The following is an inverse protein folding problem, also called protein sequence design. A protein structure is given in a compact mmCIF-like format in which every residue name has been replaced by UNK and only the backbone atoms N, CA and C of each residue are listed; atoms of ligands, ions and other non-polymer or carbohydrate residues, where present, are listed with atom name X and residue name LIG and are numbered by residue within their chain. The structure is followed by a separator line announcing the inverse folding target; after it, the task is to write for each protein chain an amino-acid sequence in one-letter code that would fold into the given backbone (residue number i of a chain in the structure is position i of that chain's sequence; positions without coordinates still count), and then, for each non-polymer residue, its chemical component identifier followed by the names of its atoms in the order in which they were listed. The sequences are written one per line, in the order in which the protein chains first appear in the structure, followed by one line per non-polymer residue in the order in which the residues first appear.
data_IF_123300028929
#
_entry.id   IF_123300028929
#
_cell.length_a   1.000
_cell.length_b   1.000
_cell.length_c   1.000
_cell.angle_alpha   90.00
_cell.angle_beta   90.00
_cell.angle_gamma   90.00
#
_symmetry.space_group_name_H-M   'P 1'
#
loop_
_entity.id
_entity.type
_entity.pdbx_description
1 polymer ?
#
# COMPACT_ATOMS: atom_id res chain seq x y z
N UNK A 1 -12.20 -1.91 -17.21
CA UNK A 1 -11.24 -2.16 -16.67
C UNK A 1 -10.27 -1.11 -15.88
N UNK A 2 -10.19 -1.22 -15.24
CA UNK A 2 -9.33 -0.18 -13.86
C UNK A 2 -7.62 -0.03 -13.96
N UNK A 3 -7.32 -1.16 -14.86
CA UNK A 3 -5.90 -1.35 -15.24
C UNK A 3 -5.29 -1.65 -16.23
N UNK A 4 -4.32 -1.69 -16.93
CA UNK A 4 -3.88 -1.62 -18.08
C UNK A 4 -2.71 -2.04 -18.13
N UNK A 5 -1.52 -1.89 -18.95
CA UNK A 5 -0.07 -2.26 -19.69
C UNK A 5 -0.25 -0.72 -20.58
N UNK A 6 0.54 0.11 -20.41
CA UNK A 6 1.17 1.48 -20.98
C UNK A 6 2.55 1.93 -20.93
N UNK A 7 3.02 2.92 -22.02
CA UNK A 7 3.85 3.26 -22.15
C UNK A 7 3.83 4.81 -22.11
N UNK A 8 4.88 5.56 -21.54
CA UNK A 8 4.84 7.52 -21.31
C UNK A 8 4.69 7.94 -22.53
N UNK A 9 5.72 7.25 -23.31
CA UNK A 9 6.09 7.75 -25.18
C UNK A 9 4.85 7.67 -25.55
N UNK A 10 4.01 6.94 -25.82
CA UNK A 10 2.71 6.65 -26.47
C UNK A 10 1.74 8.31 -26.40
N UNK A 11 1.96 8.58 -24.73
CA UNK A 11 1.04 9.61 -24.99
C UNK A 11 1.76 10.86 -25.12
N UNK A 12 0.95 11.80 -26.29
CA UNK A 12 1.66 13.19 -26.38
C UNK A 12 1.32 14.11 -25.64
N UNK A 13 1.51 15.32 -25.19
CA UNK A 13 1.57 16.42 -24.22
C UNK A 13 1.23 16.89 -24.15
N UNK A 14 0.10 16.92 -25.08
CA UNK A 14 -1.39 17.46 -24.58
C UNK A 14 -2.54 16.46 -24.25
N UNK A 15 -2.47 15.17 -24.03
CA UNK A 15 -3.12 14.15 -23.46
C UNK A 15 -3.40 14.44 -21.64
N UNK A 16 -4.50 15.11 -22.01
CA UNK A 16 -4.77 15.09 -19.88
C UNK A 16 -4.46 13.82 -19.34
N UNK A 17 -3.28 14.06 -18.13
CA UNK A 17 -2.68 13.04 -18.03
C UNK A 17 -3.60 12.41 -16.44
N UNK A 18 -4.53 10.87 -17.43
CA UNK A 18 -5.41 11.03 -16.61
C UNK A 18 -4.44 10.23 -15.03
N UNK A 19 -5.39 10.27 -13.76
CA UNK A 19 -4.20 9.96 -12.17
C UNK A 19 -4.11 8.21 -12.22
N UNK A 20 -3.31 8.18 -12.68
CA UNK A 20 -2.81 6.77 -12.92
C UNK A 20 -1.22 6.71 -12.32
N UNK A 21 -1.03 5.53 -11.74
CA UNK A 21 -0.07 5.21 -10.74
C UNK A 21 0.66 4.20 -11.84
N UNK A 22 2.23 3.93 -11.41
CA UNK A 22 2.65 2.56 -11.82
C UNK A 22 2.40 1.21 -10.09
N UNK A 23 1.99 0.02 -10.53
CA UNK A 23 2.04 -0.98 -10.05
C UNK A 23 3.70 -1.48 -10.14
N UNK A 24 4.07 -1.60 -11.20
CA UNK A 24 5.18 -2.24 -11.76
C UNK A 24 5.62 -1.80 -13.10
N UNK A 25 6.76 -2.17 -12.80
CA UNK A 25 7.31 -1.79 -14.82
C UNK A 25 7.62 -3.86 -15.08
N UNK A 26 7.12 -4.30 -15.58
CA UNK A 26 6.47 -5.85 -15.25
C UNK A 26 7.51 -6.52 -16.81
N UNK A 27 8.09 -6.04 -17.87
CA UNK A 27 8.84 -6.92 -18.89
C UNK A 27 9.58 -5.53 -19.59
N UNK A 28 10.50 -5.91 -20.33
CA UNK A 28 10.89 -5.20 -21.40
C UNK A 28 10.34 -5.01 -23.10
N UNK A 29 10.14 -4.13 -23.50
CA UNK A 29 9.78 -4.10 -24.87
C UNK A 29 10.89 -3.67 -26.36
N UNK A 30 11.27 -4.44 -26.80
CA UNK A 30 12.58 -3.94 -27.65
C UNK A 30 11.64 -3.27 -29.37
N UNK A 31 12.05 -2.42 -29.62
CA UNK A 31 12.02 -1.65 -31.13
C UNK A 31 12.63 -2.96 -32.06
N UNK A 32 11.62 -3.17 -32.78
CA UNK A 32 12.24 -3.86 -33.88
C UNK A 32 12.32 -3.38 -35.26
N UNK A 33 12.49 -3.28 -35.72
CA UNK A 33 12.57 -2.77 -37.58
C UNK A 33 13.19 -3.99 -38.24
N UNK A 34 12.59 -4.43 -39.12
CA UNK A 34 12.73 -5.13 -39.92
C UNK A 34 12.57 -4.58 -41.74
N UNK A 35 13.48 -5.04 -42.44
CA UNK A 35 13.35 -4.86 -44.04
C UNK A 35 13.88 -6.31 -44.44
N UNK A 36 13.75 -6.76 -46.14
CA UNK A 36 13.98 -7.35 -46.94
C UNK A 36 15.07 -6.97 -47.37
N UNK A 37 16.04 -8.68 -47.46
CA UNK A 37 17.57 -8.61 -48.45
C UNK A 37 18.41 -7.65 -47.43
N UNK A 38 18.72 -6.80 -47.30
CA UNK A 38 20.09 -5.72 -46.53
C UNK A 38 18.74 -5.08 -45.39
N UNK A 39 19.61 -5.69 -44.36
CA UNK A 39 19.32 -4.84 -42.93
C UNK A 39 19.46 -2.84 -42.99
N UNK A 40 18.80 -2.58 -42.23
CA UNK A 40 18.99 -1.33 -41.99
C UNK A 40 19.87 -1.23 -40.59
N UNK A 41 20.43 0.13 -40.93
CA UNK A 41 21.86 0.32 -39.95
C UNK A 41 21.38 2.26 -39.40
N UNK A 42 20.66 2.59 -40.32
CA UNK A 42 19.82 3.84 -39.60
C UNK A 42 19.06 4.21 -39.59
N UNK A 43 18.21 5.33 -39.04
CA UNK A 43 16.81 5.90 -39.14
C UNK A 43 16.02 6.47 -40.72
N UNK A 44 17.69 7.16 -40.78
CA UNK A 44 17.74 8.05 -42.19
C UNK A 44 17.44 7.05 -43.37
N UNK A 45 17.51 6.17 -43.64
CA UNK A 45 17.83 4.84 -44.42
C UNK A 45 15.99 4.85 -44.40
N UNK A 46 15.03 4.89 -43.70
CA UNK A 46 13.61 5.20 -43.79
C UNK A 46 12.90 6.35 -44.92
N UNK A 47 13.77 7.19 -45.09
CA UNK A 47 13.11 8.29 -45.50
C UNK A 47 13.03 7.33 -46.88
N UNK A 48 11.91 7.87 -47.90
CA UNK A 48 10.95 7.39 -49.52
C UNK A 48 10.53 6.30 -48.96
N UNK A 49 11.03 5.75 -48.29
CA UNK A 49 10.04 3.94 -48.05
C UNK A 49 8.24 4.28 -47.39
N UNK A 50 8.44 2.55 -47.48
CA UNK A 50 7.18 2.08 -46.97
C UNK A 50 7.18 1.61 -46.10
N UNK A 51 6.67 2.09 -44.86
CA UNK A 51 6.82 2.12 -43.57
C UNK A 51 5.60 1.43 -42.58
N UNK A 52 5.48 -0.25 -42.23
CA UNK A 52 4.08 -0.52 -41.80
C UNK A 52 4.67 -0.32 -40.27
N UNK A 53 4.17 1.13 -39.50
CA UNK A 53 4.15 1.00 -38.02
C UNK A 53 2.81 1.16 -37.29
N UNK A 54 1.88 0.38 -37.99
CA UNK A 54 0.70 0.61 -36.56
C UNK A 54 -0.12 1.85 -37.42
N UNK A 55 -1.53 1.54 -36.96
CA UNK A 55 -2.63 3.13 -36.92
C UNK A 55 -2.19 4.22 -36.96
N UNK A 56 -2.20 5.02 -37.36
CA UNK A 56 -1.86 6.64 -36.84
C UNK A 56 -2.84 6.80 -35.36
N UNK A 57 -2.12 7.01 -34.37
CA UNK A 57 -1.93 7.26 -33.33
C UNK A 57 -1.77 6.20 -32.38
N UNK A 58 -0.93 5.05 -32.63
CA UNK A 58 -0.55 3.88 -32.13
C UNK A 58 0.73 4.42 -31.53
N UNK A 59 1.27 3.66 -30.21
CA UNK A 59 2.18 3.94 -29.75
C UNK A 59 3.72 3.74 -30.59
N UNK A 60 3.57 2.46 -31.45
CA UNK A 60 4.59 1.92 -31.95
C UNK A 60 4.85 3.53 -33.48
N UNK A 61 3.85 3.73 -34.56
CA UNK A 61 4.07 4.99 -34.65
C UNK A 61 4.22 6.06 -34.51
N UNK A 62 3.52 6.65 -33.53
CA UNK A 62 4.24 8.14 -32.44
C UNK A 62 5.77 7.88 -32.01
N UNK A 63 6.10 6.45 -31.68
CA UNK A 63 7.71 6.72 -30.99
C UNK A 63 8.43 6.35 -32.15
N UNK A 64 7.99 6.18 -32.99
CA UNK A 64 9.08 6.37 -34.83
C UNK A 64 9.10 7.42 -34.98
N UNK A 65 7.71 8.59 -35.43
CA UNK A 65 7.93 9.29 -36.18
C UNK A 65 8.18 10.19 -34.85
N UNK A 66 8.95 10.34 -33.26
CA UNK A 66 9.65 10.67 -32.52
C UNK A 66 10.94 10.99 -33.06
N UNK A 67 11.64 10.09 -32.98
CA UNK A 67 12.50 9.22 -33.14
C UNK A 67 13.19 10.53 -34.31
N UNK A 68 12.47 9.65 -35.67
CA UNK A 68 12.77 10.13 -37.38
C UNK A 68 13.02 11.73 -37.15
N UNK A 69 12.13 12.74 -36.11
CA UNK A 69 12.17 14.35 -36.05
C UNK A 69 13.33 14.03 -35.15
N UNK A 70 13.99 13.43 -34.25
CA UNK A 70 15.07 14.29 -33.98
C UNK A 70 16.15 13.93 -34.54
N UNK A 71 16.21 12.35 -35.54
CA UNK A 71 17.45 12.51 -36.44
C UNK A 71 17.00 13.55 -37.74
N UNK A 72 16.30 14.31 -38.34
CA UNK A 72 16.11 15.50 -38.79
C UNK A 72 15.30 14.41 -39.97
N UNK A 73 14.78 13.20 -40.03
CA UNK A 73 13.90 12.54 -41.50
C UNK A 73 12.93 13.35 -41.90
N UNK A 74 12.52 13.68 -42.57
CA UNK A 74 11.48 14.15 -43.54
C UNK A 74 9.96 13.45 -43.37
N UNK A 75 8.96 13.53 -42.30
CA UNK A 75 7.86 12.65 -42.27
C UNK A 75 7.16 12.44 -43.71
N UNK A 76 7.13 13.79 -44.09
CA UNK A 76 6.73 13.91 -45.37
C UNK A 76 7.29 12.20 -46.69
N UNK A 77 8.28 12.46 -46.59
CA UNK A 77 8.88 11.30 -47.61
C UNK A 77 8.33 10.22 -47.19
N UNK A 78 8.09 10.00 -45.57
CA UNK A 78 7.88 8.23 -45.68
C UNK A 78 6.28 7.69 -45.90
N UNK A 79 5.91 6.78 -46.42
CA UNK A 79 4.72 6.38 -46.75
C UNK A 79 4.45 5.55 -45.68
N UNK A 80 3.68 5.93 -44.95
CA UNK A 80 3.32 5.39 -43.67
C UNK A 80 2.21 4.38 -44.23
N UNK A 81 2.46 3.30 -43.48
CA UNK A 81 1.31 1.94 -43.82
C UNK A 81 0.67 1.91 -42.13
N UNK A 82 -1.00 1.45 -42.02
CA UNK A 82 -1.58 1.23 -41.05
C UNK A 82 -1.28 -0.23 -40.38
N UNK A 83 -0.85 -0.99 -41.13
CA UNK A 83 -0.26 -2.76 -40.73
C UNK A 83 0.12 -2.87 -39.86
N UNK A 84 0.12 -3.97 -38.78
CA UNK A 84 1.43 -4.14 -37.60
C UNK A 84 0.92 -6.01 -37.53
N UNK A 85 2.07 -6.53 -36.70
CA UNK A 85 2.23 -7.71 -36.52
C UNK A 85 2.00 -8.80 -37.60
N UNK A 86 1.51 -9.83 -37.55
CA UNK A 86 1.20 -11.03 -38.69
C UNK A 86 0.94 -10.06 -40.07
N UNK A 87 -0.11 -9.40 -39.63
CA UNK A 87 -0.64 -8.51 -41.66
C UNK A 87 1.00 -7.62 -41.73
N UNK A 88 1.67 -7.10 -41.10
CA UNK A 88 2.62 -6.71 -41.95
C UNK A 88 3.52 -7.17 -42.33
N UNK A 89 4.56 -8.14 -41.37
CA UNK A 89 4.55 -9.57 -42.02
C UNK A 89 4.51 -10.14 -43.25
N UNK A 90 2.88 -10.40 -43.37
CA UNK A 90 3.17 -10.60 -44.72
C UNK A 90 2.92 -10.07 -46.09
N UNK A 91 2.58 -8.39 -45.86
CA UNK A 91 2.81 -6.96 -46.40
C UNK A 91 4.31 -7.00 -47.11
N UNK A 92 5.52 -7.04 -45.86
CA UNK A 92 6.79 -7.16 -46.53
C UNK A 92 7.37 -8.48 -47.02
N UNK A 93 6.90 -9.48 -47.04
CA UNK A 93 6.95 -10.54 -47.72
C UNK A 93 6.17 -10.27 -49.09
N UNK A 94 5.46 -9.84 -49.37
CA UNK A 94 4.99 -9.60 -50.88
C UNK A 94 5.29 -8.27 -51.24
N UNK A 95 6.77 -7.58 -51.05
CA UNK A 95 6.62 -6.66 -51.35
C UNK A 95 5.94 -4.91 -51.33
N UNK A 96 4.69 -5.10 -50.51
CA UNK A 96 4.16 -4.04 -50.40
C UNK A 96 4.47 -3.05 -49.31
N UNK A 97 5.27 -3.18 -48.52
CA UNK A 97 6.18 -2.24 -47.71
C UNK A 97 7.15 -2.92 -47.50
N UNK A 98 8.21 -1.84 -47.30
CA UNK A 98 9.26 -2.10 -47.48
C UNK A 98 10.34 -1.97 -46.46
N UNK A 99 9.74 -1.83 -45.06
CA UNK A 99 10.47 -1.94 -43.73
C UNK A 99 8.84 -2.12 -42.86
N UNK A 100 8.83 -2.73 -41.83
CA UNK A 100 8.38 -2.90 -40.33
C UNK A 100 8.63 -2.47 -39.27
N UNK A 101 8.00 -1.59 -38.36
CA UNK A 101 8.39 -1.42 -37.23
C UNK A 101 7.84 -1.62 -36.37
N UNK A 102 8.23 -2.01 -35.27
CA UNK A 102 7.01 -2.49 -33.95
C UNK A 102 7.56 -2.34 -33.06
N UNK A 103 7.26 -2.25 -31.70
CA UNK A 103 7.79 -2.68 -30.26
C UNK A 103 6.49 -3.56 -29.17
N UNK A 104 7.19 -4.02 -29.32
CA UNK A 104 6.64 -5.12 -29.06
C UNK A 104 7.97 -7.06 -27.86
N UNK A 105 7.27 -7.37 -26.96
CA UNK A 105 7.79 -8.35 -26.51
C UNK A 105 8.44 -9.01 -27.45
N UNK A 106 10.00 -10.33 -26.98
CA UNK A 106 10.43 -10.69 -28.60
C UNK A 106 10.04 -11.98 -28.58
N UNK A 107 9.06 -12.81 -27.27
CA UNK A 107 8.10 -13.64 -28.03
C UNK A 107 6.87 -13.15 -28.37
N UNK A 108 7.00 -12.15 -28.98
CA UNK A 108 5.17 -11.43 -29.42
C UNK A 108 5.45 -12.09 -30.96
N UNK A 109 3.91 -12.91 -31.24
CA UNK A 109 4.03 -13.84 -32.62
C UNK A 109 4.55 -13.12 -33.76
N UNK A 110 3.97 -11.72 -34.30
CA UNK A 110 4.83 -11.14 -35.03
C UNK A 110 6.69 -10.59 -35.27
N UNK A 111 7.04 -10.82 -34.05
CA UNK A 111 8.34 -10.76 -34.48
C UNK A 111 8.93 -12.11 -34.70
N UNK A 112 8.73 -12.69 -33.92
CA UNK A 112 8.87 -14.26 -33.92
C UNK A 112 8.78 -14.88 -35.35
N UNK A 113 7.62 -14.54 -35.90
CA UNK A 113 7.18 -14.69 -37.68
C UNK A 113 8.14 -13.91 -38.63
N UNK A 114 8.61 -12.92 -37.92
CA UNK A 114 9.63 -11.94 -39.00
C UNK A 114 10.66 -12.49 -38.82
N UNK A 115 11.24 -12.87 -37.62
CA UNK A 115 12.55 -13.32 -37.56
C UNK A 115 12.96 -14.50 -37.97
N UNK A 116 11.77 -15.43 -37.83
CA UNK A 116 11.79 -17.01 -38.74
C UNK A 116 11.68 -16.73 -40.10
N UNK A 117 11.26 -15.52 -40.56
CA UNK A 117 11.05 -15.59 -42.27
C UNK A 117 12.11 -15.24 -43.61
N UNK A 118 11.91 -16.06 -44.46
CA UNK A 118 13.46 -16.09 -45.49
C UNK A 118 13.33 -14.83 -45.71
N UNK A 119 14.71 -13.89 -46.16
CA UNK A 119 15.02 -13.05 -46.96
C UNK A 119 15.01 -11.70 -45.94
N UNK A 120 14.10 -11.83 -45.03
CA UNK A 120 13.77 -11.05 -43.74
C UNK A 120 15.31 -10.81 -42.79
N UNK A 121 15.32 -9.06 -42.62
CA UNK A 121 16.44 -8.71 -41.81
C UNK A 121 16.25 -7.92 -40.93
N UNK A 122 16.87 -8.16 -39.37
CA UNK A 122 17.15 -7.21 -38.85
C UNK A 122 17.42 -6.44 -38.67
N UNK A 123 16.94 -5.07 -37.91
CA UNK A 123 18.23 -3.78 -38.13
C UNK A 123 18.93 -4.33 -36.97
N UNK A 124 20.38 -3.37 -37.74
CA UNK A 124 21.53 -3.40 -36.75
C UNK A 124 21.75 -1.62 -36.36
N UNK A 125 21.01 -1.02 -35.85
CA UNK A 125 20.83 0.45 -35.63
C UNK A 125 22.21 0.32 -34.80
N UNK A 126 22.84 1.98 -35.81
CA UNK A 126 24.05 2.59 -34.74
C UNK A 126 23.50 3.36 -34.25
N UNK A 127 24.61 3.83 -33.09
CA UNK A 127 24.05 4.73 -32.04
C UNK A 127 23.07 4.52 -30.44
N UNK A 128 22.70 3.42 -31.05
CA UNK A 128 21.27 2.80 -30.20
C UNK A 128 22.02 3.30 -28.40
N UNK A 129 23.06 3.48 -28.05
CA UNK A 129 23.47 4.07 -26.77
C UNK A 129 23.31 5.75 -26.77
N UNK A 130 23.51 6.64 -27.63
CA UNK A 130 23.22 7.71 -28.20
C UNK A 130 21.90 8.29 -28.37
N UNK A 131 20.85 7.54 -28.73
CA UNK A 131 19.67 7.88 -29.13
C UNK A 131 18.80 6.93 -27.55
N UNK A 132 19.61 6.53 -26.86
CA UNK A 132 18.72 6.10 -25.61
C UNK A 132 19.47 7.61 -24.45
N UNK A 133 20.36 7.64 -24.49
CA UNK A 133 20.83 9.02 -23.89
C UNK A 133 19.89 10.27 -23.85
N UNK A 134 19.85 10.77 -25.39
CA UNK A 134 18.69 11.65 -25.66
C UNK A 134 16.78 10.98 -25.07
N UNK A 135 16.95 9.78 -24.85
CA UNK A 135 15.50 9.75 -24.78
C UNK A 135 14.95 8.81 -23.21
N UNK A 136 15.22 9.71 -22.37
CA UNK A 136 15.34 8.77 -21.09
C UNK A 136 14.42 7.39 -20.24
N UNK A 137 13.21 7.60 -21.90
CA UNK A 137 12.17 6.19 -22.02
C UNK A 137 12.58 5.35 -22.26
N UNK A 138 14.22 5.06 -23.69
CA UNK A 138 14.69 4.42 -23.55
C UNK A 138 15.61 3.80 -23.56
N UNK A 139 16.13 2.46 -23.28
CA UNK A 139 17.38 2.18 -22.98
C UNK A 139 18.11 1.15 -24.03
N UNK A 140 19.20 1.00 -24.46
CA UNK A 140 20.40 0.73 -24.95
C UNK A 140 20.69 -0.72 -24.83
N UNK A 141 19.89 -2.25 -25.05
CA UNK A 141 20.09 -3.84 -24.45
C UNK A 141 20.92 -4.24 -25.58
N UNK A 142 21.93 -5.47 -25.00
CA UNK A 142 22.72 -6.05 -26.33
C UNK A 142 21.02 -6.91 -26.00
N UNK A 143 20.69 -7.57 -27.65
CA UNK A 143 19.77 -8.62 -27.61
C UNK A 143 21.31 -10.23 -27.95
N UNK A 144 21.65 -10.98 -27.05
CA UNK A 144 22.84 -11.59 -27.59
C UNK A 144 22.24 -12.86 -28.28
N UNK A 145 23.57 -13.04 -29.58
CA UNK A 145 23.22 -14.21 -30.54
C UNK A 145 22.45 -15.81 -29.68
N UNK A 146 21.71 -15.67 -30.69
CA UNK A 146 20.69 -16.82 -30.07
C UNK A 146 19.76 -16.47 -29.20
N UNK A 147 20.00 -16.08 -28.96
CA UNK A 147 19.01 -15.63 -27.48
C UNK A 147 17.45 -15.82 -27.58
N UNK A 148 17.14 -15.96 -28.74
CA UNK A 148 15.79 -16.21 -29.34
C UNK A 148 15.81 -17.59 -30.03
N UNK A 149 16.97 -18.46 -29.73
CA UNK A 149 16.91 -19.80 -30.63
C UNK A 149 16.94 -19.98 -32.04
N UNK A 150 17.05 -20.82 -32.60
CA UNK A 150 17.59 -20.88 -33.87
C UNK A 150 18.10 -20.11 -34.73
N UNK A 151 19.69 -19.64 -34.37
CA UNK A 151 20.82 -18.90 -34.16
C UNK A 151 19.83 -17.38 -34.87
N UNK A 152 19.09 -17.27 -34.00
CA UNK A 152 18.49 -15.70 -33.95
C UNK A 152 18.57 -15.02 -32.77
N UNK A 153 19.04 -13.63 -32.70
CA UNK A 153 19.43 -13.34 -33.80
C UNK A 153 21.26 -14.21 -34.22
N UNK A 154 21.64 -13.35 -35.71
CA UNK A 154 23.05 -14.68 -35.75
C UNK A 154 24.00 -14.02 -35.51
N UNK A 155 23.57 -12.58 -34.77
CA UNK A 155 24.98 -12.17 -33.95
C UNK A 155 24.64 -10.89 -33.07
N UNK A 156 25.11 -10.99 -31.95
CA UNK A 156 24.75 -9.63 -30.96
C UNK A 156 24.44 -8.50 -31.69
N UNK A 157 23.13 -8.11 -30.99
CA UNK A 157 22.51 -6.96 -31.84
C UNK A 157 22.19 -6.03 -30.63
N UNK A 158 22.90 -4.99 -30.58
CA UNK A 158 22.44 -3.66 -29.79
C UNK A 158 20.78 -2.76 -29.83
N UNK A 159 19.47 -3.24 -29.33
CA UNK A 159 18.97 -2.99 -29.44
C UNK A 159 18.07 -1.31 -28.34
N UNK A 160 17.64 -1.12 -29.23
CA UNK A 160 16.45 -0.39 -28.10
C UNK A 160 15.56 -0.64 -27.43
N UNK A 161 15.16 -0.08 -26.52
CA UNK A 161 13.70 -1.14 -25.43
C UNK A 161 13.54 0.03 -24.81
N UNK A 162 12.39 -0.09 -24.04
CA UNK A 162 11.65 0.85 -23.61
C UNK A 162 11.48 -0.38 -22.49
N UNK A 163 10.57 -0.21 -21.21
CA UNK A 163 10.04 -0.81 -19.99
C UNK A 163 8.57 -0.56 -20.63
N UNK A 164 7.45 -1.66 -19.77
CA UNK A 164 5.93 -2.67 -19.92
C UNK A 164 5.80 -2.15 -18.51
N UNK A 165 5.00 -1.10 -17.91
CA UNK A 165 4.73 -0.41 -17.28
C UNK A 165 3.04 -1.32 -16.74
N UNK A 166 2.80 -1.76 -15.84
CA UNK A 166 1.83 -1.74 -15.03
C UNK A 166 0.78 -1.33 -14.32
N UNK A 167 -0.34 -0.51 -15.02
CA UNK A 167 -0.56 1.00 -14.54
C UNK A 167 -1.93 0.87 -14.10
N UNK A 168 -2.44 1.35 -13.03
CA UNK A 168 -3.83 1.33 -12.54
C UNK A 168 -4.04 3.00 -12.07
N UNK A 169 -5.60 2.91 -12.10
CA UNK A 169 -5.97 4.80 -11.26
C UNK A 169 -5.24 4.91 -9.89
N UNK A 170 -5.48 5.70 -10.30
CA UNK A 170 -5.27 6.76 -8.38
C UNK A 170 -6.30 6.25 -7.08
N UNK A 171 -7.71 5.66 -7.78
CA UNK A 171 -8.65 5.18 -7.09
C UNK A 171 -9.06 3.93 -6.66
N UNK A 172 -7.93 2.97 -8.07
CA UNK A 172 -7.98 1.79 -7.61
C UNK A 172 -8.49 0.98 -5.76
N UNK A 173 -9.13 0.46 -5.74
CA UNK A 173 -8.65 -0.14 -4.10
C UNK A 173 -7.52 -0.36 -4.00
N UNK A 174 -7.02 -0.16 -2.59
CA UNK A 174 -5.61 -0.81 -2.04
C UNK A 174 -5.40 -2.01 -2.07
N UNK A 175 -6.15 -2.65 -1.88
CA UNK A 175 -6.08 -3.97 -1.53
C UNK A 175 -5.81 -5.12 -3.57
N UNK A 176 -6.82 -4.42 -3.98
CA UNK A 176 -6.52 -4.76 -5.60
C UNK A 176 -5.13 -4.33 -6.23
N UNK A 177 -4.42 -3.38 -5.95
CA UNK A 177 -3.19 -2.64 -6.07
C UNK A 177 -2.29 -3.93 -5.71
N UNK A 178 -2.50 -4.29 -4.55
CA UNK A 178 -1.54 -5.36 -3.42
C UNK A 178 -1.63 -6.34 -4.62
N UNK A 179 -2.66 -7.41 -4.74
CA UNK A 179 -2.88 -8.91 -5.56
C UNK A 179 -2.30 -8.29 -6.56
N UNK A 180 -2.88 -7.11 -7.63
CA UNK A 180 -2.40 -7.23 -8.83
C UNK A 180 -0.42 -7.29 -8.89
N UNK A 181 -0.37 -6.54 -7.95
CA UNK A 181 0.79 -6.40 -7.73
C UNK A 181 1.68 -7.75 -7.64
N UNK A 182 1.01 -8.60 -6.71
CA UNK A 182 1.63 -9.48 -6.17
C UNK A 182 1.42 -11.07 -7.38
N UNK A 183 0.64 -10.90 -8.00
CA UNK A 183 0.00 -11.53 -9.33
C UNK A 183 1.28 -11.08 -10.47
N UNK A 184 1.53 -9.79 -10.40
CA UNK A 184 2.84 -9.03 -11.21
C UNK A 184 4.39 -10.25 -10.88
N UNK A 185 4.59 -10.34 -9.36
CA UNK A 185 5.57 -10.98 -9.14
C UNK A 185 5.68 -12.34 -9.45
N UNK A 186 4.69 -12.89 -9.29
CA UNK A 186 5.00 -14.21 -9.30
C UNK A 186 4.88 -14.66 -11.13
N UNK A 187 4.26 -13.99 -12.12
CA UNK A 187 4.14 -14.26 -13.55
C UNK A 187 5.42 -13.49 -14.38
N UNK A 188 6.21 -12.74 -13.62
CA UNK A 188 6.84 -11.72 -14.54
C UNK A 188 8.25 -11.81 -13.89
N UNK A 189 8.32 -12.74 -12.59
CA UNK A 189 9.66 -12.98 -12.10
C UNK A 189 10.67 -14.05 -12.57
N UNK A 190 10.91 -14.52 -14.57
CA UNK A 190 11.52 -15.43 -15.24
C UNK A 190 11.87 -14.37 -15.80
N UNK A 191 13.64 -15.21 -16.06
CA UNK A 191 14.33 -14.75 -17.08
C UNK A 191 14.05 -14.17 -18.47
N UNK A 192 14.42 -13.75 -18.95
CA UNK A 192 14.16 -12.97 -20.65
C UNK A 192 15.07 -12.93 -21.36
N UNK A 193 14.81 -12.50 -22.97
CA UNK A 193 16.30 -12.50 -23.79
C UNK A 193 16.89 -10.55 -23.39
N UNK A 194 16.10 -9.89 -22.78
CA UNK A 194 16.63 -8.67 -22.55
C UNK A 194 17.05 -8.55 -20.92
N UNK A 195 16.42 -9.44 -19.80
CA UNK A 195 16.71 -9.72 -18.47
C UNK A 195 16.83 -10.54 -17.45
N UNK A 196 17.59 -10.57 -16.67
CA UNK A 196 17.97 -11.75 -16.07
C UNK A 196 16.49 -12.15 -15.09
N UNK A 197 16.03 -13.38 -14.30
CA UNK A 197 15.48 -13.54 -13.20
C UNK A 197 15.84 -12.77 -12.29
N UNK A 198 14.43 -12.30 -11.60
CA UNK A 198 14.29 -11.13 -10.81
C UNK A 198 14.67 -10.04 -10.73
N UNK A 199 15.08 -9.52 -11.97
CA UNK A 199 15.12 -8.21 -12.50
C UNK A 199 13.53 -7.65 -12.73
N UNK A 200 12.57 -7.92 -13.00
CA UNK A 200 11.55 -7.80 -13.13
C UNK A 200 10.06 -8.44 -11.85
N UNK A 201 9.45 -8.22 -12.11
CA UNK A 201 8.74 -6.51 -11.78
C UNK A 201 9.68 -5.99 -10.47
N UNK A 202 10.13 -4.34 -11.61
CA UNK A 202 10.60 -3.46 -10.75
C UNK A 202 9.82 -2.13 -10.63
N UNK A 203 10.16 -1.16 -9.39
CA UNK A 203 9.90 0.58 -9.64
C UNK A 203 10.72 0.96 -9.92
N UNK A 204 11.78 0.79 -10.82
CA UNK A 204 12.64 1.05 -11.65
C UNK A 204 12.01 2.38 -12.56
N UNK A 205 13.02 3.65 -12.60
CA UNK A 205 12.44 4.08 -13.59
C UNK A 205 11.21 4.40 -14.39
N UNK A 206 10.26 4.71 -13.78
CA UNK A 206 9.15 5.15 -14.04
C UNK A 206 8.54 6.46 -14.33
N UNK A 207 7.50 6.80 -15.32
CA UNK A 207 7.39 8.11 -15.72
C UNK A 207 6.02 8.37 -14.97
N UNK A 208 5.44 7.79 -14.72
CA UNK A 208 4.13 7.47 -13.34
C UNK A 208 4.78 7.58 -11.94
N UNK A 209 3.99 8.09 -10.98
CA UNK A 209 4.11 7.79 -9.46
C UNK A 209 3.81 6.39 -9.34
N UNK A 210 4.61 6.06 -8.43
CA UNK A 210 4.42 4.81 -8.31
C UNK A 210 3.34 4.37 -6.93
N UNK A 211 3.03 3.48 -6.93
CA UNK A 211 1.52 3.52 -5.65
C UNK A 211 2.44 2.68 -4.64
N UNK A 212 2.19 3.38 -2.97
CA UNK A 212 2.62 2.93 -2.26
C UNK A 212 2.44 1.28 -1.73
N UNK A 213 1.38 1.12 -2.05
CA UNK A 213 0.96 -0.51 -1.88
C UNK A 213 1.66 -1.24 -2.81
N UNK A 214 2.14 -0.95 -4.17
CA UNK A 214 3.28 -1.97 -4.92
C UNK A 214 4.50 -1.70 -4.21
N UNK A 215 4.91 -0.74 -4.06
CA UNK A 215 6.03 -0.72 -3.37
C UNK A 215 6.38 -1.41 -1.64
N UNK A 216 4.76 -1.26 -0.77
CA UNK A 216 5.44 -2.08 0.50
C UNK A 216 5.41 -4.16 -0.04
N UNK A 217 4.61 -4.19 -1.05
CA UNK A 217 4.50 -5.71 -1.44
C UNK A 217 5.73 -6.30 -2.58
N UNK A 218 5.98 -5.32 -2.98
CA UNK A 218 7.90 -4.97 -3.22
C UNK A 218 8.74 -5.89 -2.64
N UNK A 219 8.76 -4.91 -1.63
CA UNK A 219 10.00 -4.42 -0.93
C UNK A 219 9.54 -6.09 0.45
N UNK A 220 8.53 -5.96 0.70
CA UNK A 220 7.51 -7.04 1.86
C UNK A 220 7.37 -8.16 1.59
N UNK A 221 7.27 -8.68 0.56
CA UNK A 221 6.20 -9.73 -0.05
C UNK A 221 4.74 -9.32 0.39
N UNK A 222 3.71 -10.25 -0.32
CA UNK A 222 2.40 -9.98 0.42
C UNK A 222 2.21 -10.63 1.67
N UNK A 223 1.66 -10.14 2.43
CA UNK A 223 0.98 -10.29 4.06
C UNK A 223 0.74 -11.76 4.46
N UNK A 224 1.29 -12.31 5.46
CA UNK A 224 1.00 -13.42 5.86
C UNK A 224 -0.78 -13.95 5.61
N UNK A 225 -1.46 -13.10 5.69
CA UNK A 225 -2.83 -13.26 5.40
C UNK A 225 -3.47 -13.56 3.87
N UNK A 226 -2.93 -12.27 3.18
CA UNK A 226 -2.98 -12.56 1.76
C UNK A 226 -1.94 -14.04 1.04
N UNK A 227 -1.25 -14.70 2.03
CA UNK A 227 -0.82 -15.76 1.53
C UNK A 227 -1.08 -16.88 1.48
N UNK A 228 -2.57 -17.09 2.37
CA UNK A 228 -2.94 -18.08 3.31
C UNK A 228 -4.21 -18.11 2.99
N UNK A 229 -4.98 -16.93 2.84
CA UNK A 229 -6.42 -16.91 2.90
C UNK A 229 -6.69 -16.47 1.50
N UNK A 230 -8.19 -16.61 1.25
CA UNK A 230 -8.80 -16.26 0.50
C UNK A 230 -8.93 -14.32 0.42
N UNK A 231 -9.09 -13.55 -0.33
CA UNK A 231 -8.92 -12.22 -0.63
C UNK A 231 -9.64 -11.31 0.30
N UNK A 232 -11.42 -11.64 0.54
CA UNK A 232 -12.12 -11.39 1.50
C UNK A 232 -11.91 -11.63 2.48
N UNK A 233 -11.66 -12.96 2.98
CA UNK A 233 -10.95 -12.90 4.57
C UNK A 233 -9.37 -12.32 5.07
N UNK A 234 -8.61 -12.67 3.88
CA UNK A 234 -7.64 -11.48 4.46
C UNK A 234 -7.68 -10.19 4.70
N UNK A 235 -8.82 -9.47 4.01
CA UNK A 235 -8.68 -8.30 4.33
C UNK A 235 -9.77 -8.11 5.63
N UNK A 236 -10.65 -9.06 5.84
CA UNK A 236 -11.14 -9.29 7.18
C UNK A 236 -10.30 -9.52 8.67
N UNK A 237 -9.24 -10.10 7.98
CA UNK A 237 -8.13 -10.64 8.96
C UNK A 237 -7.67 -9.42 9.59
N UNK A 238 -6.98 -8.61 8.61
CA UNK A 238 -6.17 -7.83 8.75
C UNK A 238 -6.76 -7.01 9.50
N UNK A 239 -8.18 -5.54 9.13
CA UNK A 239 -8.91 -5.22 9.82
C UNK A 239 -9.07 -5.97 11.52
N UNK A 240 -9.66 -6.81 11.50
CA UNK A 240 -10.00 -7.38 13.02
C UNK A 240 -8.67 -7.80 13.87
N UNK A 241 -7.47 -7.60 13.11
CA UNK A 241 -5.99 -7.71 13.73
C UNK A 241 -5.92 -6.37 14.54
N UNK A 242 -5.59 -5.19 13.62
CA UNK A 242 -5.49 -3.91 13.46
C UNK A 242 -6.14 -2.85 13.92
N UNK A 243 -8.08 -3.52 14.46
CA UNK A 243 -8.35 -2.18 14.70
C UNK A 243 -9.02 -3.25 15.65
N UNK A 244 -9.79 -4.29 15.16
CA UNK A 244 -10.81 -5.23 17.07
C UNK A 244 -9.43 -5.91 17.63
N UNK A 245 -8.30 -6.08 17.88
CA UNK A 245 -7.39 -6.51 19.27
C UNK A 245 -7.36 -5.07 19.84
N UNK A 246 -6.80 -4.37 19.25
CA UNK A 246 -7.06 -2.90 20.54
C UNK A 246 -8.16 -2.49 20.95
N UNK A 247 -9.40 -2.82 20.27
CA UNK A 247 -10.54 -2.10 20.68
C UNK A 247 -10.47 -3.72 21.93
N UNK A 248 -10.71 -4.41 21.30
CA UNK A 248 -10.70 -5.65 22.59
C UNK A 248 -10.05 -5.40 23.94
N UNK A 249 -8.75 -5.50 23.67
CA UNK A 249 -7.99 -5.09 24.90
C UNK A 249 -8.40 -3.75 25.72
N UNK A 250 -8.81 -2.62 25.25
CA UNK A 250 -8.95 -1.32 25.88
C UNK A 250 -10.51 -1.86 26.06
N UNK A 251 -11.17 -2.26 25.67
CA UNK A 251 -12.64 -2.54 26.45
C UNK A 251 -12.89 -3.83 27.59
N UNK A 252 -11.42 -4.85 27.79
CA UNK A 252 -11.72 -5.63 28.57
C UNK A 252 -10.74 -5.15 29.72
N UNK A 253 -10.23 -3.76 29.30
CA UNK A 253 -9.08 -2.92 30.13
C UNK A 253 -10.12 -1.99 31.03
N UNK A 254 -11.34 -1.55 30.52
CA UNK A 254 -11.90 -0.97 31.15
C UNK A 254 -13.22 -1.33 31.87
N UNK A 255 -13.53 -3.09 31.85
CA UNK A 255 -14.35 -3.74 32.19
C UNK A 255 -13.84 -4.29 33.56
N UNK A 256 -12.19 -4.29 33.71
CA UNK A 256 -11.44 -4.18 35.19
C UNK A 256 -11.42 -3.66 35.59
N UNK A 257 -10.93 -2.43 35.17
CA UNK A 257 -10.93 -1.17 35.63
C UNK A 257 -11.61 -0.30 36.38
N UNK A 258 -12.85 -0.14 35.56
CA UNK A 258 -14.23 0.63 35.73
C UNK A 258 -14.04 0.16 37.63
N UNK A 259 -15.51 -1.20 37.54
CA UNK A 259 -15.15 -1.76 38.73
C UNK A 259 -14.64 -1.49 40.10
N UNK A 260 -13.35 -1.39 39.63
CA UNK A 260 -12.11 -1.68 40.47
C UNK A 260 -12.30 -0.18 41.25
N UNK A 261 -12.11 0.51 40.62
CA UNK A 261 -12.14 2.30 40.51
C UNK A 261 -13.15 2.50 41.33
N UNK A 262 -14.84 2.35 40.88
CA UNK A 262 -16.02 2.67 41.56
C UNK A 262 -15.87 1.84 43.23
N UNK A 263 -15.32 0.58 43.28
CA UNK A 263 -15.07 -0.36 44.68
C UNK A 263 -14.47 0.83 45.56
N UNK A 264 -13.42 1.54 44.82
CA UNK A 264 -12.34 2.31 45.64
C UNK A 264 -12.74 3.60 45.94
N UNK A 265 -13.93 4.24 45.00
CA UNK A 265 -14.53 5.27 45.45
C UNK A 265 -15.63 5.40 46.17
N UNK A 266 -16.33 4.04 46.36
CA UNK A 266 -17.48 3.69 47.07
C UNK A 266 -16.86 3.42 48.89
N UNK A 267 -15.85 3.17 49.01
CA UNK A 267 -14.66 2.55 50.05
C UNK A 267 -14.57 3.74 50.59
N UNK A 268 -13.62 4.26 49.73
CA UNK A 268 -13.43 5.72 50.53
C UNK A 268 -14.34 7.08 51.27
N UNK A 269 -15.70 6.60 50.95
CA UNK A 269 -16.59 7.61 51.47
C UNK A 269 -17.29 7.07 52.60
N UNK A 270 -17.23 5.79 53.19
CA UNK A 270 -17.74 5.17 54.29
C UNK A 270 -16.03 5.41 55.32
N UNK A 271 -14.92 5.26 54.63
CA UNK A 271 -13.16 5.72 55.32
C UNK A 271 -13.86 6.95 56.02
N UNK A 272 -14.22 7.83 55.83
CA UNK A 272 -13.78 8.94 55.78
C UNK A 272 -14.61 9.29 57.29
N UNK A 273 -16.25 8.24 57.34
CA UNK A 273 -16.64 8.41 58.79
C UNK A 273 -16.02 7.67 59.60
N UNK A 274 -15.23 7.19 59.30
CA UNK A 274 -14.58 6.21 60.30
C UNK A 274 -13.27 6.69 60.57
N UNK A 275 -12.80 8.05 59.82
CA UNK A 275 -12.25 8.50 60.41
C UNK A 275 -12.26 9.65 61.18
N UNK A 276 -13.42 10.43 61.12
CA UNK A 276 -14.21 11.20 62.00
C UNK A 276 -14.67 10.37 63.65
N UNK A 277 -15.13 9.27 63.49
CA UNK A 277 -15.68 8.77 64.96
C UNK A 277 -14.16 8.41 65.55
N UNK A 278 -13.13 8.08 64.88
CA UNK A 278 -11.64 7.80 65.38
C UNK A 278 -11.82 9.42 66.47
N UNK A 279 -11.06 10.56 65.63
CA UNK A 279 -11.36 11.44 66.16
C UNK A 279 -12.49 11.76 67.50
N UNK A 280 -13.56 11.16 67.45
CA UNK A 280 -14.54 11.57 68.30
C UNK A 280 -13.99 10.91 69.64
N UNK A 281 -13.37 9.55 69.67
CA UNK A 281 -13.29 8.67 70.34
C UNK A 281 -11.54 9.00 71.09
N UNK A 282 -10.87 9.80 70.14
CA UNK A 282 -9.46 9.87 70.81
C UNK A 282 -10.20 11.35 71.14
N UNK A 283 -11.17 12.48 71.54
CA UNK A 283 -11.50 13.58 72.21
C UNK A 283 -11.70 12.93 73.66
N UNK A 284 -12.90 11.91 73.28
CA UNK A 284 -13.07 11.17 74.87
C UNK A 284 -12.52 10.23 75.69
N UNK A 285 -10.95 10.06 74.88
CA UNK A 285 -10.22 9.29 75.81
C UNK A 285 -9.11 10.41 75.95
N UNK A 286 -8.76 11.34 75.31
CA UNK A 286 -7.37 12.00 75.53
C UNK A 286 -8.60 13.32 76.76
N UNK A 287 -8.64 13.93 77.05
CA UNK A 287 -9.80 14.78 77.56
C UNK A 287 -9.95 13.82 79.28
N UNK A 288 -8.79 14.39 80.20
CA UNK A 288 -9.44 13.95 81.87
C UNK A 288 -10.82 14.90 81.87
N UNK A 289 -11.49 13.76 82.74
CA UNK A 289 -12.89 13.64 83.10
C UNK A 289 -13.51 15.36 83.38
N UNK A 290 -13.09 16.42 83.38
CA UNK A 290 -13.20 17.86 83.72
C UNK A 290 -14.10 18.90 82.61
N UNK A 291 -14.27 18.32 81.48
CA UNK A 291 -14.97 18.82 81.08
C UNK A 291 -16.21 19.59 80.92
N UNK A 292 -16.04 20.89 81.10
CA UNK A 292 -17.68 21.30 81.15
C UNK A 292 -18.87 20.90 80.08
N UNK A 293 -20.06 20.88 80.72
CA UNK A 293 -21.20 20.32 79.87
C UNK A 293 -21.45 21.03 78.39
N UNK A 294 -20.83 22.02 78.08
CA UNK A 294 -20.62 23.06 76.80
C UNK A 294 -20.24 21.84 75.68
N UNK A 295 -18.90 20.83 75.92
CA UNK A 295 -18.06 20.69 74.91
C UNK A 295 -18.50 19.21 75.06
N UNK A 296 -19.07 18.29 75.97
CA UNK A 296 -19.48 17.11 75.75
C UNK A 296 -21.16 17.59 74.49
N UNK A 297 -21.83 18.69 74.66
CA UNK A 297 -22.88 18.95 74.19
C UNK A 297 -22.65 18.80 72.46
N UNK A 298 -21.21 19.25 72.16
CA UNK A 298 -20.74 19.72 70.30
C UNK A 298 -20.36 18.76 70.36
N UNK A 299 -19.82 17.69 71.09
CA UNK A 299 -19.08 16.16 70.37
C UNK A 299 -20.71 15.10 70.20
N UNK A 300 -21.69 15.16 71.09
CA UNK A 300 -22.76 14.67 70.97
C UNK A 300 -23.74 15.05 69.44
N UNK A 301 -23.83 16.23 68.93
CA UNK A 301 -24.23 17.45 68.33
C UNK A 301 -23.18 16.66 67.22
N UNK A 302 -22.13 16.50 66.77
CA UNK A 302 -21.15 15.77 65.94
C UNK A 302 -21.57 14.53 65.88
N UNK A 303 -22.07 13.88 66.68
CA UNK A 303 -22.19 12.22 66.66
C UNK A 303 -23.76 12.02 65.80
N UNK A 304 -24.45 12.66 66.53
CA UNK A 304 -25.95 13.25 66.03
C UNK A 304 -25.92 13.47 64.43
N UNK A 305 -25.19 14.75 63.51
CA UNK A 305 -25.03 15.03 62.48
C UNK A 305 -23.99 13.55 61.96
N UNK A 306 -23.12 13.12 62.37
CA UNK A 306 -22.77 11.75 61.64
C UNK A 306 -23.58 10.86 61.53
N UNK A 307 -24.19 10.54 62.53
CA UNK A 307 -25.44 9.14 62.69
C UNK A 307 -26.78 9.58 61.44
N UNK A 308 -27.19 11.22 61.18
CA UNK A 308 -28.24 11.22 60.55
C UNK A 308 -27.43 10.90 59.05
N UNK A 309 -26.28 11.60 58.46
CA UNK A 309 -25.27 11.13 57.28
C UNK A 309 -25.21 9.80 57.08
N UNK A 310 -24.98 8.78 57.63
CA UNK A 310 -24.55 7.25 58.15
C UNK A 310 -26.24 6.58 57.25
N UNK A 311 -27.34 7.27 57.91
CA UNK A 311 -28.49 6.49 58.15
C UNK A 311 -29.06 7.12 56.75
N UNK A 312 -29.05 8.04 56.25
CA UNK A 312 -29.41 8.33 54.86
C UNK A 312 -28.92 7.94 53.74
N UNK A 313 -26.98 7.18 53.95
CA UNK A 313 -26.51 7.08 52.88
C UNK A 313 -27.03 5.76 51.72
N UNK A 314 -27.20 6.02 50.77
CA UNK A 314 -27.54 4.84 49.87
C UNK A 314 -26.42 3.58 49.14
N UNK A 315 -25.86 3.05 49.98
CA UNK A 315 -24.54 2.10 49.44
C UNK A 315 -24.75 0.85 48.98
N UNK A 316 -24.18 0.71 47.78
CA UNK A 316 -24.91 -0.88 46.91
C UNK A 316 -24.35 -2.30 48.47
N UNK A 317 -25.33 -3.41 48.20
CA UNK A 317 -24.99 -4.56 49.22
C UNK A 317 -23.48 -5.11 49.47
N UNK A 318 -22.65 -4.91 48.71
CA UNK A 318 -21.50 -5.12 48.83
C UNK A 318 -20.84 -4.41 49.54
N UNK A 319 -21.05 -3.18 50.02
CA UNK A 319 -20.40 -2.24 51.25
C UNK A 319 -20.96 -2.19 52.48
N UNK A 320 -21.96 -3.04 52.46
CA UNK A 320 -23.40 -3.48 53.20
C UNK A 320 -22.81 -3.51 55.07
N UNK A 321 -22.10 -4.51 54.71
CA UNK A 321 -21.07 -5.16 56.14
C UNK A 321 -20.25 -4.09 56.14
N UNK A 322 -20.06 -3.25 55.92
CA UNK A 322 -18.37 -2.21 56.36
C UNK A 322 -19.74 -1.18 56.80
N UNK A 323 -20.57 -0.90 56.29
CA UNK A 323 -21.76 0.56 57.03
C UNK A 323 -22.54 -0.21 58.22
N UNK A 324 -23.10 -1.49 58.29
CA UNK A 324 -22.93 -2.46 59.57
C UNK A 324 -22.30 -1.83 60.61
N UNK A 325 -20.68 -2.32 60.24
CA UNK A 325 -19.95 -2.34 61.30
C UNK A 325 -19.92 -0.94 61.83
N UNK A 326 -20.23 0.21 61.04
CA UNK A 326 -19.77 1.75 61.22
C UNK A 326 -21.12 2.10 62.05
N UNK A 327 -21.79 1.95 61.76
CA UNK A 327 -23.28 2.04 62.64
C UNK A 327 -23.33 1.00 64.16
N UNK A 328 -22.71 0.57 64.52
CA UNK A 328 -22.06 -0.49 65.31
C UNK A 328 -21.56 0.46 66.22
N UNK A 329 -20.50 0.52 65.99
CA UNK A 329 -19.26 1.57 66.62
C UNK A 329 -20.37 3.24 66.89
N UNK A 330 -20.81 3.82 65.90
CA UNK A 330 -21.82 4.73 65.89
C UNK A 330 -22.36 4.63 67.33
N UNK A 331 -23.57 3.55 67.85
CA UNK A 331 -24.15 3.39 68.41
C UNK A 331 -23.18 3.11 70.02
N UNK A 332 -21.82 2.31 69.67
CA UNK A 332 -21.51 1.86 71.21
C UNK A 332 -20.75 3.07 71.40
N UNK A 333 -20.15 4.35 70.69
CA UNK A 333 -19.76 5.53 71.12
C UNK A 333 -21.11 6.79 71.77
N UNK A 334 -21.94 6.29 71.24
CA UNK A 334 -23.08 7.10 71.65
C UNK A 334 -23.53 6.67 73.08
N UNK A 335 -23.44 5.19 73.49
CA UNK A 335 -23.57 4.87 74.55
C UNK A 335 -22.85 5.24 75.69
N UNK A 336 -21.37 5.00 75.44
CA UNK A 336 -20.22 5.54 76.05
C UNK A 336 -20.39 7.24 76.69
N UNK A 337 -21.10 8.21 75.32
CA UNK A 337 -21.18 9.25 75.89
C UNK A 337 -22.66 9.51 76.85
N UNK A 338 -23.10 9.16 76.57
CA UNK A 338 -24.72 8.89 77.48
C UNK A 338 -24.37 8.55 78.80
N UNK A 339 -23.38 7.23 79.35
CA UNK A 339 -22.92 7.02 80.66
C UNK A 339 -22.39 8.61 81.21
N UNK A 340 -20.52 8.41 80.30
CA UNK A 340 -20.60 10.36 81.02
C UNK A 340 -21.21 11.20 81.63
N UNK A 341 -22.43 11.60 80.75
CA UNK A 341 -23.33 12.49 81.26
C UNK A 341 -24.71 12.23 82.27
N UNK A 342 -24.39 10.58 82.83
CA UNK A 342 -25.09 10.53 83.74
C UNK A 342 -24.63 10.23 85.03
N UNK A 343 -23.22 10.64 85.01
CA UNK A 343 -21.94 10.56 86.35
C UNK A 343 -22.24 12.05 86.23
#
# INVERSE_FOLDING_TARGET
MQGGFGWSSAVGPDVPKAPVQTLANVDIEALWLFSLDAPLTTLNQLGGLRVAAGPEGSGHRNLLRRLLAQDRVPLEDIRWSDLSGLPARDALLRHEVDAVFMVAAPRAPGVEALLAAPGVRLATLQGTGAIAERNKYLESRLLPQDAMGANLPSADTSMLTTPTHLLAREDLHPALKRVVTAVALEVHGQSGPFHRAGEFPSLRASDFPSAPESRSVMLRGPNLFERHLPFWWAQVAERLLLIGLPVLLVTALLLLLVPAWLRWRLEGHVMRWYGELRFIEDDLTSQNLDVGGMELSHIHNRLRRMETAVATMQLPEELAQHWFTLRQHIEFVRSRILEYRGR
#
